data_IF_985584003533
#
_entry.id   IF_985584003533
#
_cell.length_a   1.000
_cell.length_b   1.000
_cell.length_c   1.000
_cell.angle_alpha   90.00
_cell.angle_beta   90.00
_cell.angle_gamma   90.00
#
_symmetry.space_group_name_H-M   'P 1'
#
loop_
_entity.id
_entity.type
_entity.pdbx_description
1 polymer ?
#
# COMPACT_ATOMS: atom_id res chain seq x y z
N UNK A 1 0.12 -16.79 -11.05
CA UNK A 1 -0.42 -15.96 -10.48
C UNK A 1 -1.06 -14.63 -10.83
N UNK A 2 -2.11 -14.25 -9.98
CA UNK A 2 -3.14 -13.77 -10.93
C UNK A 2 -2.95 -11.84 -10.77
N UNK A 3 -3.27 -11.05 -11.46
CA UNK A 3 -3.18 -9.70 -11.58
C UNK A 3 -4.01 -8.85 -10.70
N UNK A 4 -3.00 -8.43 -10.17
CA UNK A 4 -3.68 -7.43 -8.70
C UNK A 4 -4.96 -6.58 -9.34
N UNK A 5 -5.74 -6.68 -8.57
CA UNK A 5 -6.81 -5.28 -8.53
C UNK A 5 -6.75 -4.07 -7.95
N UNK A 6 -6.79 -3.35 -9.09
CA UNK A 6 -7.30 -1.65 -8.39
C UNK A 6 -8.45 -0.97 -7.58
N UNK A 7 -8.37 -1.08 -6.21
CA UNK A 7 -9.70 -0.46 -4.99
C UNK A 7 -9.71 0.79 -4.83
N UNK A 8 -10.38 1.67 -5.44
CA UNK A 8 -10.29 2.67 -5.12
C UNK A 8 -11.26 2.67 -3.50
N UNK A 9 -11.03 3.24 -2.48
CA UNK A 9 -11.00 3.28 -1.23
C UNK A 9 -12.73 4.25 -0.97
N UNK A 10 -13.10 4.95 -2.16
CA UNK A 10 -14.38 5.37 -1.65
C UNK A 10 -14.49 6.74 -1.10
N UNK A 11 -13.60 7.33 -0.63
CA UNK A 11 -14.00 8.56 0.53
C UNK A 11 -12.61 9.01 0.78
N UNK A 12 -12.37 9.91 1.98
CA UNK A 12 -11.28 10.49 2.44
C UNK A 12 -10.84 8.99 3.34
N UNK A 13 -11.43 8.33 3.52
CA UNK A 13 -10.82 7.18 4.60
C UNK A 13 -10.64 5.79 4.00
N UNK A 14 -10.18 4.93 4.50
CA UNK A 14 -9.85 3.36 3.68
C UNK A 14 -8.78 3.41 3.01
N UNK A 15 -7.37 4.01 3.02
CA UNK A 15 -6.48 3.78 2.10
C UNK A 15 -6.01 2.67 2.23
N UNK A 16 -5.61 2.40 3.79
CA UNK A 16 -5.05 0.80 4.50
C UNK A 16 -6.10 0.11 4.43
N UNK A 17 -7.51 -0.18 3.91
CA UNK A 17 -8.34 -1.32 3.74
C UNK A 17 -8.58 -1.65 2.18
N UNK A 18 -8.41 -0.20 0.90
CA UNK A 18 -8.24 -0.91 0.08
C UNK A 18 -7.01 -1.61 0.04
N UNK A 19 -5.73 -1.15 0.49
CA UNK A 19 -4.43 -2.13 0.13
C UNK A 19 -4.53 -2.91 0.08
N UNK A 20 -4.80 -3.38 1.59
CA UNK A 20 -4.66 -4.72 1.98
C UNK A 20 -5.94 -5.51 1.34
N UNK A 21 -7.40 -4.98 0.82
CA UNK A 21 -8.23 -5.82 -0.42
C UNK A 21 -7.21 -6.11 -1.70
N UNK A 22 -6.63 -4.76 -1.89
CA UNK A 22 -5.77 -5.35 -3.22
C UNK A 22 -4.83 -6.56 -3.03
N UNK A 23 -3.84 -6.01 -1.97
CA UNK A 23 -2.88 -7.76 -1.19
C UNK A 23 -3.45 -8.80 -1.11
N UNK A 24 -4.43 -8.94 -0.65
CA UNK A 24 -5.45 -10.06 -0.15
C UNK A 24 -6.42 -10.72 -1.58
N UNK A 25 -6.33 -10.14 -2.57
CA UNK A 25 -7.17 -10.24 -3.59
C UNK A 25 -8.91 -10.57 -3.33
N UNK A 26 -9.21 -9.73 -2.22
CA UNK A 26 -10.28 -9.82 -1.52
C UNK A 26 -11.50 -8.43 -1.73
N UNK A 27 -12.66 -8.67 -1.60
CA UNK A 27 -13.22 -7.46 -2.04
C UNK A 27 -13.09 -5.78 -0.25
N UNK A 28 -13.09 -4.97 -1.20
CA UNK A 28 -13.28 -3.37 -0.15
C UNK A 28 -14.30 -3.87 1.37
N UNK A 29 -14.82 -4.83 1.03
CA UNK A 29 -16.12 -4.86 2.52
C UNK A 29 -15.30 -5.83 3.55
N UNK A 30 -15.05 -6.74 2.47
CA UNK A 30 -14.34 -8.28 3.50
C UNK A 30 -12.85 -7.57 4.20
N UNK A 31 -12.06 -6.22 3.31
CA UNK A 31 -11.03 -6.20 4.02
C UNK A 31 -11.60 -4.98 5.04
N UNK A 32 -12.53 -4.22 5.18
CA UNK A 32 -12.80 -3.52 6.27
C UNK A 32 -13.43 -4.26 7.55
N UNK A 33 -14.03 -5.68 7.28
CA UNK A 33 -14.11 -6.27 8.56
C UNK A 33 -13.12 -7.23 8.98
N UNK A 34 -11.96 -7.31 8.68
CA UNK A 34 -11.01 -7.57 8.70
C UNK A 34 -10.09 -7.15 9.47
N UNK A 35 -9.87 -5.74 9.51
CA UNK A 35 -9.46 -4.42 9.77
C UNK A 35 -9.89 -4.34 11.35
N UNK A 36 -9.68 -4.98 12.29
CA UNK A 36 -10.49 -4.25 13.47
C UNK A 36 -10.44 -3.43 14.40
N UNK A 37 -11.17 -2.58 14.62
CA UNK A 37 -11.49 -1.26 15.19
C UNK A 37 -11.59 -0.16 14.00
N UNK A 38 -11.69 -0.59 13.28
CA UNK A 38 -12.03 0.71 11.65
C UNK A 38 -11.16 1.57 11.74
N UNK A 39 -10.88 2.81 10.89
CA UNK A 39 -9.96 3.86 9.92
C UNK A 39 -9.22 3.93 11.06
N UNK A 40 -9.43 4.40 12.55
CA UNK A 40 -8.28 4.41 13.70
C UNK A 40 -7.29 3.04 13.53
N UNK A 41 -7.43 2.33 13.31
CA UNK A 41 -6.52 1.03 13.19
C UNK A 41 -5.50 1.08 11.88
N UNK A 42 -5.53 1.49 11.28
CA UNK A 42 -4.95 1.65 10.06
C UNK A 42 -3.57 1.71 9.84
N UNK A 43 -2.72 1.88 10.95
CA UNK A 43 -1.42 1.67 11.34
C UNK A 43 -0.96 0.35 10.71
N UNK A 44 0.42 0.21 10.49
CA UNK A 44 1.38 -0.75 10.58
C UNK A 44 0.90 -1.80 10.89
N UNK A 45 0.67 -2.34 12.70
CA UNK A 45 0.10 -3.12 12.82
C UNK A 45 -1.33 -3.39 12.77
N UNK A 46 -2.05 -2.82 12.68
CA UNK A 46 -3.43 -2.97 12.03
C UNK A 46 -3.61 -3.59 10.69
N UNK A 47 -2.75 -3.48 9.90
CA UNK A 47 -2.71 -3.93 8.47
C UNK A 47 -2.18 -5.06 8.38
N UNK A 48 -0.71 -5.11 9.21
CA UNK A 48 -0.18 -6.34 9.40
C UNK A 48 -1.15 -7.47 9.80
N UNK A 49 -1.87 -7.14 10.89
CA UNK A 49 -2.54 -8.17 11.44
C UNK A 49 -3.56 -8.57 10.29
N UNK A 50 -4.10 -7.74 9.59
CA UNK A 50 -5.72 -8.36 8.87
C UNK A 50 -4.73 -9.33 7.52
N UNK A 51 -3.63 -8.67 6.91
CA UNK A 51 -2.88 -9.44 6.24
C UNK A 51 -2.49 -11.08 6.43
N UNK A 52 -1.94 -10.72 7.89
CA UNK A 52 -1.43 -12.48 8.73
C UNK A 52 -3.17 -13.06 8.36
N UNK A 53 -3.83 -13.10 8.85
CA UNK A 53 -5.54 -13.54 8.36
C UNK A 53 -5.70 -14.09 7.13
N UNK A 54 -4.95 -13.81 6.41
CA UNK A 54 -5.22 -13.88 4.82
C UNK A 54 -3.67 -14.85 4.62
N UNK A 55 -3.15 -14.81 5.17
CA UNK A 55 -1.61 -15.90 5.17
C UNK A 55 -0.52 -14.84 4.53
N UNK A 56 -0.49 -13.46 4.14
CA UNK A 56 0.12 -12.30 4.05
C UNK A 56 1.23 -12.12 5.21
N UNK A 57 2.05 -12.02 5.31
CA UNK A 57 3.40 -11.53 5.66
C UNK A 57 4.28 -10.30 5.90
N UNK A 58 4.18 -8.58 6.33
CA UNK A 58 4.86 -7.96 6.35
C UNK A 58 6.06 -7.66 6.36
N UNK A 59 7.31 -7.65 5.72
CA UNK A 59 8.68 -7.67 6.63
C UNK A 59 9.01 -5.98 6.29
N UNK A 60 9.80 -5.64 6.83
CA UNK A 60 10.30 -4.28 6.63
C UNK A 60 11.22 -4.22 5.14
N UNK A 61 11.09 -3.34 4.69
CA UNK A 61 11.95 -3.58 3.28
C UNK A 61 12.99 -2.38 3.14
N UNK A 62 12.15 -1.26 3.47
CA UNK A 62 13.17 0.36 4.11
C UNK A 62 12.61 1.05 5.05
N UNK A 63 13.24 0.98 6.54
CA UNK A 63 13.09 1.73 7.74
C UNK A 63 14.20 3.31 7.60
N UNK A 64 13.64 4.14 7.73
CA UNK A 64 14.13 5.49 7.89
C UNK A 64 15.22 6.30 6.50
N UNK A 65 14.75 5.65 5.01
CA UNK A 65 15.55 6.34 4.06
C UNK A 65 13.70 6.46 3.12
N UNK A 66 13.72 8.02 3.41
CA UNK A 66 12.94 8.34 2.05
C UNK A 66 13.00 8.40 1.09
N UNK A 67 12.10 7.10 0.31
CA UNK A 67 11.91 6.80 -1.19
C UNK A 67 11.39 8.12 -1.75
N UNK A 68 11.96 8.59 -2.62
CA UNK A 68 11.32 10.11 -3.36
C UNK A 68 10.71 9.53 -4.54
N UNK A 69 9.55 9.08 -4.38
CA UNK A 69 8.78 8.22 -4.97
C UNK A 69 8.44 9.10 -6.71
N UNK A 70 9.02 10.47 -6.69
CA UNK A 70 8.65 11.01 -7.72
C UNK A 70 10.31 11.08 -8.88
N UNK A 71 11.31 10.60 -8.08
CA UNK A 71 12.57 10.83 -8.90
C UNK A 71 12.91 8.94 -8.97
N UNK A 72 13.04 9.16 -10.78
CA UNK A 72 13.27 7.80 -11.63
C UNK A 72 14.21 6.79 -10.85
N UNK A 73 15.63 7.30 -10.43
CA UNK A 73 16.24 7.15 -9.75
C UNK A 73 16.04 6.27 -8.41
N UNK A 74 15.05 6.53 -7.57
CA UNK A 74 14.89 5.67 -6.26
C UNK A 74 13.83 5.14 -6.37
N UNK A 75 12.47 5.22 -7.86
CA UNK A 75 11.80 4.35 -8.33
C UNK A 75 12.83 2.82 -8.27
N UNK A 76 13.60 3.28 -8.87
CA UNK A 76 14.76 1.99 -9.15
C UNK A 76 14.82 0.97 -7.89
N UNK A 77 14.54 0.97 -6.58
CA UNK A 77 15.16 0.80 -5.05
C UNK A 77 13.33 -0.27 -5.71
N UNK A 78 12.38 0.77 -5.15
CA UNK A 78 10.98 0.27 -5.57
C UNK A 78 10.85 -1.15 -6.87
N UNK A 79 11.48 -1.20 -7.88
CA UNK A 79 11.16 -2.07 -8.81
C UNK A 79 12.19 -2.99 -8.62
N UNK A 80 13.43 -3.00 -8.24
CA UNK A 80 14.67 -4.02 -8.00
C UNK A 80 13.82 -4.50 -6.68
N UNK A 81 13.22 -4.39 -6.01
CA UNK A 81 13.04 -5.29 -5.01
C UNK A 81 12.01 -6.38 -5.07
N UNK A 82 11.78 -6.49 -6.42
CA UNK A 82 10.61 -7.77 -7.19
C UNK A 82 9.96 -8.49 -6.65
N UNK A 83 9.24 -7.77 -6.25
CA UNK A 83 8.08 -8.30 -5.02
C UNK A 83 7.01 -7.06 -4.89
N UNK A 84 5.85 -7.31 -4.50
CA UNK A 84 4.70 -6.68 -4.38
C UNK A 84 5.60 -5.67 -3.01
N UNK A 85 4.52 -4.29 -2.86
CA UNK A 85 5.26 -3.73 -1.39
C UNK A 85 3.89 -2.91 -0.69
N UNK A 86 4.20 -2.81 0.00
CA UNK A 86 2.97 -1.79 0.83
C UNK A 86 4.06 -0.27 1.52
N UNK A 87 3.04 0.24 0.81
CA UNK A 87 4.12 1.43 0.97
C UNK A 87 3.64 2.60 2.01
N UNK A 88 4.15 3.33 2.91
CA UNK A 88 3.57 4.36 3.69
C UNK A 88 4.00 5.75 3.17
N UNK A 89 3.31 6.48 2.86
CA UNK A 89 3.92 7.86 2.23
C UNK A 89 3.46 8.68 3.52
N UNK A 90 4.09 10.26 3.19
CA UNK A 90 3.63 11.64 4.00
C UNK A 90 3.17 12.25 2.66
N UNK A 91 2.14 12.76 3.40
CA UNK A 91 1.37 14.12 2.94
C UNK A 91 2.93 15.23 3.47
N UNK A 92 2.35 16.13 2.03
CA UNK A 92 3.57 17.73 1.98
C UNK A 92 3.93 18.58 3.25
N UNK A 93 2.25 18.31 4.26
CA UNK A 93 2.04 18.87 5.43
C UNK A 93 3.18 17.94 6.71
N UNK A 94 3.30 17.22 6.14
CA UNK A 94 3.77 15.97 7.34
C UNK A 94 2.77 15.60 8.00
N UNK A 95 1.60 15.78 8.22
CA UNK A 95 0.71 15.05 9.43
C UNK A 95 -0.03 14.12 8.71
N UNK A 96 -0.47 13.84 7.53
CA UNK A 96 -1.61 12.71 7.00
C UNK A 96 -0.67 11.55 6.19
N UNK A 97 -0.47 10.39 7.33
CA UNK A 97 0.07 9.12 6.57
C UNK A 97 -0.87 8.54 5.20
N UNK A 98 -0.61 8.40 4.30
CA UNK A 98 -1.09 7.52 2.70
C UNK A 98 -0.70 6.20 2.81
N UNK A 99 -1.43 5.15 2.28
CA UNK A 99 -1.53 3.63 2.24
C UNK A 99 -1.01 3.52 0.35
N UNK A 100 -0.18 3.04 0.09
CA UNK A 100 -0.24 2.61 -1.56
C UNK A 100 0.22 1.47 -2.02
N UNK A 101 0.23 0.77 -2.75
CA UNK A 101 0.72 -0.79 -2.99
C UNK A 101 1.58 -0.40 -4.34
N UNK A 102 2.57 -1.65 -4.18
CA UNK A 102 3.71 -1.59 -5.43
C UNK A 102 3.01 -2.75 -6.38
N UNK A 103 2.59 -2.71 -7.07
CA UNK A 103 2.68 -4.09 -8.05
C UNK A 103 3.08 -4.07 -8.77
N UNK A 104 4.52 -5.12 -8.53
CA UNK A 104 5.38 -5.43 -8.74
C UNK A 104 5.96 -6.49 -10.43
N UNK A 105 4.48 -6.84 -10.77
CA UNK A 105 3.99 -7.87 -11.87
C UNK A 105 3.95 -6.72 -12.92
N UNK A 106 3.34 -5.20 -12.72
CA UNK A 106 3.33 -4.31 -13.60
C UNK A 106 3.85 -3.22 -13.56
N UNK A 107 4.56 -3.41 -12.83
CA UNK A 107 5.87 -2.08 -12.92
C UNK A 107 5.41 -0.95 -12.10
N UNK A 108 3.90 -0.77 -11.11
CA UNK A 108 3.54 0.92 -11.01
C UNK A 108 2.97 0.31 -9.59
N UNK A 109 3.00 1.73 -9.59
CA UNK A 109 1.95 2.33 -7.71
C UNK A 109 0.38 2.16 -8.44
N UNK A 110 -0.35 1.36 -7.45
CA UNK A 110 -1.64 1.10 -7.35
C UNK A 110 -1.97 2.42 -5.96
N UNK A 111 -2.58 3.53 -6.67
CA UNK A 111 -2.96 4.57 -5.29
C UNK A 111 -4.44 4.63 -5.02
N UNK A 112 -4.88 3.89 -3.54
CA UNK A 112 -6.40 3.64 -3.30
C UNK A 112 -7.51 5.18 -3.59
N UNK A 113 -6.73 6.76 -3.35
CA UNK A 113 -6.90 7.59 -3.48
C UNK A 113 -7.71 7.97 -4.80
N UNK A 114 -6.81 7.46 -5.72
CA UNK A 114 -7.59 7.50 -7.24
C UNK A 114 -8.30 6.41 -7.74
N UNK A 115 -9.41 7.19 -8.29
CA UNK A 115 -10.46 6.56 -9.06
C UNK A 115 -9.69 5.87 -9.99
N UNK A 116 -8.53 6.09 -10.36
CA UNK A 116 -8.05 5.32 -11.79
C UNK A 116 -6.39 4.63 -11.37
N UNK A 117 -5.71 3.64 -11.35
CA UNK A 117 -4.47 2.91 -11.28
C UNK A 117 -3.32 3.92 -12.21
N UNK A 118 -3.54 4.62 -12.83
CA UNK A 118 -2.30 5.43 -13.63
C UNK A 118 -2.41 6.90 -13.34
N UNK A 119 -2.93 7.12 -12.24
CA UNK A 119 -3.02 9.07 -11.92
C UNK A 119 -2.93 8.91 -10.24
N UNK A 120 -1.84 8.95 -9.79
CA UNK A 120 -1.88 9.01 -7.94
C UNK A 120 -1.95 10.09 -7.92
N UNK A 121 -3.07 10.46 -6.90
CA UNK A 121 -3.69 11.80 -6.80
C UNK A 121 -2.89 12.78 -6.11
N UNK A 122 -2.10 12.57 -5.40
CA UNK A 122 -1.09 13.04 -4.34
C UNK A 122 0.18 13.85 -5.03
N UNK A 123 0.62 15.04 -4.89
CA UNK A 123 2.17 15.22 -4.97
C UNK A 123 2.67 14.16 -3.33
N UNK A 124 2.43 13.03 -3.57
CA UNK A 124 3.15 12.53 -2.69
C UNK A 124 4.50 11.92 -3.09
N UNK A 125 5.54 13.12 -2.71
CA UNK A 125 7.36 13.18 -2.94
C UNK A 125 7.84 12.32 -2.52
N UNK A 126 7.40 11.36 -1.52
CA UNK A 126 8.29 10.64 -0.06
C UNK A 126 7.77 9.34 0.06
N UNK A 127 7.98 8.02 -0.20
CA UNK A 127 7.30 7.01 0.55
C UNK A 127 8.46 6.94 2.36
N UNK A 128 8.14 7.13 3.42
CA UNK A 128 8.97 6.97 4.71
C UNK A 128 9.12 5.41 5.31
N UNK A 129 8.13 4.73 4.66
CA UNK A 129 8.61 3.52 4.71
C UNK A 129 8.05 2.07 3.56
N UNK A 130 8.44 1.27 3.40
CA UNK A 130 8.21 0.41 2.69
C UNK A 130 8.23 -1.15 3.04
N UNK A 131 7.14 -2.10 3.04
CA UNK A 131 7.15 -3.35 3.65
C UNK A 131 6.80 -3.73 2.40
N UNK A 132 7.85 -5.02 2.39
CA UNK A 132 7.99 -6.37 1.19
C UNK A 132 6.94 -7.23 2.03
N UNK A 133 5.76 -7.41 0.91
CA UNK A 133 5.15 -8.39 1.17
C UNK A 133 5.62 -9.91 0.92
N UNK A 134 5.07 -10.55 1.85
CA UNK A 134 5.54 -12.19 1.92
C UNK A 134 4.58 -13.11 1.96
N UNK A 135 4.50 -14.10 1.66
CA UNK A 135 3.33 -14.76 1.61
C UNK A 135 2.23 -14.65 1.10
N UNK A 136 1.11 -15.74 0.74
CA UNK A 136 -0.10 -15.79 -0.32
C UNK A 136 0.28 -16.70 -1.15
N UNK A 137 -0.92 -16.81 -1.80
CA UNK A 137 -0.91 -18.10 -3.30
C UNK A 137 -0.85 -16.89 -4.54
#
# INVERSE_FOLDING_TARGET
>A
MRKMRHIYQGGEDGCGAASVAMLADIELAEAREIIDGGWRNCGKAGLQKALEKKGISLEIFLSHKFVKLKRPEKLAAVRAAGCDLLLKVKGKDGNIGHWMVWDSKRGRLLDPYSKKAKEPCFDIDDADRAYKVTGGQ
#
